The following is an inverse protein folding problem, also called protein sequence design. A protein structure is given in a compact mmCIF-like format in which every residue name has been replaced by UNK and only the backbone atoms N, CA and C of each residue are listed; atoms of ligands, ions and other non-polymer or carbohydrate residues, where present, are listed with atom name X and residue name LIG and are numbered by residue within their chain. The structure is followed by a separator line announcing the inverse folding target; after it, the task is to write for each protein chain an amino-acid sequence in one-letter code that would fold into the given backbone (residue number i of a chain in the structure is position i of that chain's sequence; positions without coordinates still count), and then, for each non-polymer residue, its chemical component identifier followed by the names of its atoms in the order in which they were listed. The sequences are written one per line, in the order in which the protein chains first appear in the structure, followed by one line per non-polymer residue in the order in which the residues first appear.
data_IF_037688641921
#
_entry.id   IF_037688641921
#
_cell.length_a   1.000
_cell.length_b   1.000
_cell.length_c   1.000
_cell.angle_alpha   90.00
_cell.angle_beta   90.00
_cell.angle_gamma   90.00
#
_symmetry.space_group_name_H-M   'P 1'
#
loop_
_entity.id
_entity.type
_entity.pdbx_description
1 polymer ?
#
# COMPACT_ATOMS: atom_id res chain seq x y z
N UNK A 1 60.69 12.44 21.75
CA UNK A 1 59.60 12.61 20.94
C UNK A 1 59.14 10.81 20.60
N UNK A 2 57.71 10.44 21.38
CA UNK A 2 57.28 9.21 20.66
C UNK A 2 55.71 9.87 20.90
N UNK A 3 55.40 9.55 19.36
CA UNK A 3 53.94 9.81 18.73
C UNK A 3 52.97 8.58 19.35
N UNK A 4 51.95 9.14 20.00
CA UNK A 4 51.24 7.56 20.68
C UNK A 4 49.87 8.36 19.73
N UNK A 5 49.64 7.27 18.94
CA UNK A 5 48.25 7.29 17.90
C UNK A 5 47.30 7.16 18.92
N UNK A 6 46.34 7.55 18.59
CA UNK A 6 45.03 7.28 19.41
C UNK A 6 44.20 6.38 18.54
N UNK A 7 44.20 4.80 18.73
CA UNK A 7 43.09 4.30 17.79
C UNK A 7 41.47 4.84 18.06
N UNK A 8 41.04 5.35 17.46
CA UNK A 8 39.64 6.07 17.47
C UNK A 8 38.41 4.35 16.61
N UNK A 9 38.21 3.59 17.85
CA UNK A 9 36.92 2.87 17.16
C UNK A 9 36.08 3.35 17.18
N UNK A 10 35.51 3.24 15.79
CA UNK A 10 33.94 3.93 15.79
C UNK A 10 32.91 3.69 16.67
N UNK A 11 31.97 4.41 16.93
CA UNK A 11 30.89 4.08 18.02
C UNK A 11 29.94 3.30 17.71
N UNK A 12 29.78 2.30 18.34
CA UNK A 12 28.43 0.94 18.17
C UNK A 12 27.16 1.16 17.65
N UNK A 13 26.99 1.94 17.18
CA UNK A 13 25.27 2.64 16.63
C UNK A 13 25.82 2.70 14.90
N UNK A 14 26.87 2.63 14.57
CA UNK A 14 27.55 2.69 12.95
C UNK A 14 27.79 1.14 12.45
N UNK A 15 28.33 -0.29 13.37
CA UNK A 15 28.26 -0.84 13.13
C UNK A 15 26.94 -1.98 13.23
N UNK A 16 26.14 -1.69 13.95
CA UNK A 16 25.09 -2.52 13.64
C UNK A 16 24.55 -1.67 12.56
N UNK A 17 24.30 -0.56 11.97
CA UNK A 17 23.56 -0.30 10.60
C UNK A 17 24.34 -1.00 9.68
N UNK A 18 25.55 -1.03 9.69
CA UNK A 18 26.35 -1.72 8.55
C UNK A 18 26.12 -3.35 8.40
N UNK A 19 25.98 -3.69 10.07
CA UNK A 19 25.24 -5.45 9.92
C UNK A 19 24.12 -5.83 9.43
N UNK A 20 23.22 -4.75 9.74
CA UNK A 20 21.96 -4.91 9.16
C UNK A 20 21.97 -4.64 7.76
N UNK A 21 22.97 -3.98 7.57
CA UNK A 21 22.77 -3.31 5.66
C UNK A 21 23.42 -4.28 4.67
N UNK A 22 24.50 -4.96 5.23
CA UNK A 22 25.06 -6.55 4.70
C UNK A 22 23.84 -7.62 4.50
N UNK A 23 22.95 -7.77 5.81
CA UNK A 23 21.82 -8.97 5.87
C UNK A 23 21.14 -8.70 4.82
N UNK A 24 20.30 -7.60 4.61
CA UNK A 24 19.64 -6.78 3.74
C UNK A 24 20.19 -7.51 2.29
N UNK A 25 20.98 -7.13 1.66
CA UNK A 25 21.59 -6.82 0.64
C UNK A 25 22.15 -8.57 0.21
N UNK A 26 22.12 -9.63 1.24
CA UNK A 26 22.39 -10.62 1.22
C UNK A 26 21.04 -11.58 0.85
N UNK A 27 20.35 -11.24 1.18
CA UNK A 27 19.00 -11.27 1.34
C UNK A 27 18.22 -10.78 -0.25
N UNK A 28 18.63 -9.65 -0.67
CA UNK A 28 18.23 -9.50 -2.22
C UNK A 28 19.03 -10.14 -2.88
N UNK A 29 20.14 -10.03 -2.77
CA UNK A 29 20.82 -11.13 -3.96
C UNK A 29 20.55 -12.65 -3.96
N UNK A 30 19.87 -13.61 -2.68
CA UNK A 30 19.55 -14.53 -2.77
C UNK A 30 17.89 -14.39 -3.29
N UNK A 31 17.17 -13.64 -2.85
CA UNK A 31 15.81 -13.62 -3.80
C UNK A 31 16.08 -13.28 -5.42
N UNK A 32 17.34 -12.65 -5.51
CA UNK A 32 17.39 -12.60 -6.98
C UNK A 32 17.92 -13.84 -7.60
N UNK A 33 18.78 -14.67 -7.04
CA UNK A 33 19.34 -16.43 -7.43
C UNK A 33 17.95 -16.85 -7.84
N UNK A 34 16.56 -16.82 -6.60
CA UNK A 34 15.79 -17.34 -6.48
C UNK A 34 15.08 -17.08 -7.58
N UNK A 35 14.85 -16.28 -8.05
CA UNK A 35 13.94 -15.10 -9.20
C UNK A 35 14.17 -16.14 -10.14
N UNK A 36 15.80 -16.00 -10.67
CA UNK A 36 16.56 -16.98 -11.54
C UNK A 36 16.12 -18.24 -12.33
N UNK A 37 16.11 -19.09 -11.04
CA UNK A 37 15.64 -20.14 -11.43
C UNK A 37 14.29 -20.59 -10.42
N UNK A 38 12.99 -20.45 -11.39
CA UNK A 38 11.75 -20.68 -11.15
C UNK A 38 11.28 -22.15 -10.10
N UNK A 39 11.88 -23.30 -9.98
CA UNK A 39 11.82 -23.98 -9.25
C UNK A 39 11.91 -23.86 -7.76
N UNK A 40 12.79 -23.67 -7.98
CA UNK A 40 13.06 -23.03 -6.19
C UNK A 40 12.20 -21.99 -5.56
N UNK A 41 11.58 -21.20 -6.61
CA UNK A 41 10.21 -20.26 -6.56
C UNK A 41 8.93 -21.30 -6.11
N UNK A 42 8.79 -22.28 -7.19
CA UNK A 42 7.45 -23.19 -6.70
C UNK A 42 7.68 -23.94 -5.64
N UNK A 43 8.84 -23.94 -5.56
CA UNK A 43 9.03 -24.82 -3.95
C UNK A 43 8.80 -24.22 -2.78
N UNK A 44 9.47 -23.13 -2.51
CA UNK A 44 8.99 -21.84 -1.80
C UNK A 44 7.47 -21.38 -2.01
N UNK A 45 6.62 -21.28 -2.35
CA UNK A 45 5.52 -21.21 -3.22
C UNK A 45 4.67 -22.33 -2.38
N UNK A 46 4.98 -23.58 -2.83
CA UNK A 46 4.26 -24.68 -2.29
C UNK A 46 4.49 -25.29 -0.92
N UNK A 47 5.58 -24.66 0.02
CA UNK A 47 5.60 -24.62 1.09
C UNK A 47 4.55 -24.01 2.01
N UNK A 48 4.25 -22.38 1.25
CA UNK A 48 3.56 -21.63 2.23
C UNK A 48 2.01 -22.24 1.53
N UNK A 49 1.56 -22.81 0.86
CA UNK A 49 0.46 -22.70 0.19
C UNK A 49 -0.12 -23.96 0.50
N UNK A 50 0.99 -24.77 1.40
CA UNK A 50 0.44 -25.86 2.51
C UNK A 50 0.41 -25.45 3.94
N UNK A 51 0.88 -24.48 4.47
CA UNK A 51 0.89 -24.30 5.62
C UNK A 51 -0.62 -24.05 6.35
N UNK A 52 -0.80 -24.68 7.12
CA UNK A 52 -2.03 -24.33 8.36
C UNK A 52 -2.46 -23.12 8.86
N UNK A 53 -1.18 -22.09 9.38
CA UNK A 53 -0.53 -20.49 9.94
C UNK A 53 0.02 -20.82 11.25
N UNK A 54 0.69 -19.50 10.97
CA UNK A 54 1.16 -18.79 12.43
C UNK A 54 2.15 -19.50 13.14
N UNK A 55 3.51 -20.02 12.04
CA UNK A 55 4.68 -20.26 12.88
C UNK A 55 5.54 -18.96 12.38
N UNK A 56 7.05 -19.26 13.47
CA UNK A 56 7.78 -18.07 13.18
C UNK A 56 9.24 -18.33 11.40
N UNK A 57 8.64 -19.94 11.14
CA UNK A 57 9.50 -20.24 9.87
C UNK A 57 8.63 -19.85 8.65
N UNK A 58 6.83 -19.19 9.02
CA UNK A 58 5.92 -18.85 7.18
C UNK A 58 6.64 -17.59 7.12
N UNK A 59 7.37 -17.06 8.77
CA UNK A 59 7.02 -15.55 8.14
C UNK A 59 8.20 -15.09 7.70
N UNK A 60 9.23 -15.99 7.93
CA UNK A 60 10.60 -15.74 6.75
C UNK A 60 10.50 -16.29 5.38
N UNK A 61 9.64 -17.24 4.96
CA UNK A 61 9.45 -17.89 3.73
C UNK A 61 8.51 -16.53 3.19
N UNK A 62 7.71 -16.13 3.54
CA UNK A 62 6.73 -15.64 3.01
C UNK A 62 7.84 -13.94 2.75
N UNK A 63 8.55 -13.45 3.44
CA UNK A 63 9.60 -12.24 3.58
C UNK A 63 10.05 -12.76 2.16
N UNK A 64 10.94 -13.64 2.40
CA UNK A 64 11.72 -14.82 0.90
C UNK A 64 10.86 -14.29 -0.43
N UNK A 65 9.77 -15.08 -0.20
CA UNK A 65 9.02 -14.99 -1.49
C UNK A 65 8.39 -13.35 -1.89
N UNK A 66 8.48 -12.65 -0.79
CA UNK A 66 7.90 -11.07 -0.97
C UNK A 66 9.51 -10.65 -1.61
N UNK A 67 10.25 -10.54 -1.35
CA UNK A 67 11.45 -10.37 -2.18
C UNK A 67 11.87 -10.85 -2.99
N UNK A 68 11.55 -11.79 -3.79
CA UNK A 68 11.59 -12.87 -4.96
C UNK A 68 10.57 -12.32 -6.16
N UNK A 69 9.54 -12.24 -5.29
CA UNK A 69 8.45 -11.78 -6.40
C UNK A 69 8.74 -9.96 -6.53
N UNK A 70 9.06 -9.70 -5.78
CA UNK A 70 9.50 -7.91 -5.99
C UNK A 70 10.78 -8.05 -7.29
N UNK A 71 12.20 -9.13 -7.07
CA UNK A 71 13.20 -8.87 -7.80
C UNK A 71 12.23 -9.64 -9.29
N UNK A 72 11.67 -10.21 -9.31
CA UNK A 72 11.33 -10.70 -10.65
C UNK A 72 10.24 -9.68 -11.58
N UNK A 73 9.41 -8.71 -10.62
CA UNK A 73 8.52 -7.33 -11.31
C UNK A 73 10.16 -6.57 -11.30
N UNK A 74 10.79 -6.49 -10.93
CA UNK A 74 11.64 -5.34 -11.04
C UNK A 74 12.42 -5.50 -12.33
N UNK A 75 12.98 -6.96 -12.92
CA UNK A 75 13.33 -7.56 -13.69
C UNK A 75 12.34 -7.48 -14.90
N UNK A 76 11.18 -8.06 -15.13
CA UNK A 76 9.83 -7.89 -16.19
C UNK A 76 9.40 -6.46 -16.20
N UNK A 77 9.72 -5.20 -15.27
CA UNK A 77 9.71 -3.94 -15.80
C UNK A 77 10.70 -3.49 -16.58
N UNK A 78 11.90 -4.35 -16.36
CA UNK A 78 13.39 -3.48 -17.08
C UNK A 78 13.18 -4.24 -18.80
N UNK A 79 12.42 -5.16 -18.96
CA UNK A 79 12.37 -5.72 -19.72
C UNK A 79 13.28 -7.09 -19.84
N UNK A 80 13.95 -7.67 -18.48
CA UNK A 80 14.35 -9.03 -18.21
C UNK A 80 13.42 -9.67 -18.84
N UNK A 81 13.44 -10.69 -19.39
CA UNK A 81 12.35 -11.92 -19.90
C UNK A 81 12.70 -12.93 -18.56
N UNK A 82 13.91 -13.25 -17.45
CA UNK A 82 13.27 -14.22 -16.52
C UNK A 82 12.63 -13.65 -15.19
N UNK A 83 12.01 -12.33 -15.07
CA UNK A 83 11.32 -11.97 -14.32
C UNK A 83 9.67 -12.01 -14.80
N UNK A 84 9.21 -12.36 -16.24
CA UNK A 84 7.99 -12.49 -16.82
C UNK A 84 7.93 -14.08 -16.81
N UNK A 85 9.09 -14.77 -16.75
CA UNK A 85 8.95 -16.19 -16.74
C UNK A 85 8.87 -17.00 -15.43
N UNK A 86 9.31 -15.77 -14.05
CA UNK A 86 9.42 -16.83 -13.13
C UNK A 86 8.33 -16.16 -12.48
N UNK A 87 6.93 -15.23 -12.78
CA UNK A 87 6.49 -14.48 -12.62
C UNK A 87 4.74 -15.43 -12.81
N UNK A 88 4.94 -15.79 -14.24
CA UNK A 88 4.03 -16.47 -14.92
C UNK A 88 4.58 -17.47 -14.29
N UNK A 89 5.29 -18.45 -14.17
CA UNK A 89 5.81 -20.23 -13.50
C UNK A 89 4.93 -19.74 -11.99
N UNK A 90 5.09 -19.32 -11.27
CA UNK A 90 4.88 -18.83 -9.91
C UNK A 90 2.96 -18.73 -10.24
N UNK A 91 2.36 -17.74 -10.54
CA UNK A 91 1.22 -17.79 -11.10
C UNK A 91 0.44 -18.96 -11.70
N UNK A 92 1.46 -20.02 -12.58
CA UNK A 92 0.89 -21.11 -13.47
C UNK A 92 0.52 -22.64 -12.38
N UNK A 93 2.10 -22.22 -10.80
CA UNK A 93 1.76 -23.16 -10.26
C UNK A 93 1.00 -23.09 -9.16
N UNK A 94 0.39 -21.66 -8.99
CA UNK A 94 -0.70 -21.82 -7.72
C UNK A 94 -2.14 -21.96 -7.92
N UNK A 95 -1.98 -21.74 -9.53
CA UNK A 95 -3.36 -21.90 -10.30
C UNK A 95 -3.28 -23.72 -10.22
N UNK A 96 -2.53 -24.63 -10.82
CA UNK A 96 -2.65 -25.46 -10.45
C UNK A 96 -2.62 -26.53 -9.49
N UNK A 97 -2.53 -25.76 -7.80
CA UNK A 97 -2.80 -25.90 -7.13
C UNK A 97 -4.30 -25.69 -6.52
N UNK A 98 -4.41 -24.33 -6.73
CA UNK A 98 -5.94 -24.33 -6.20
C UNK A 98 -6.79 -25.15 -7.22
N UNK A 99 -6.70 -25.80 -8.09
CA UNK A 99 -7.85 -26.54 -8.99
C UNK A 99 -7.10 -27.88 -8.37
N UNK A 100 -6.38 -28.54 -7.51
CA UNK A 100 -6.58 -29.71 -7.07
C UNK A 100 -6.45 -29.71 -5.62
N UNK A 101 -7.51 -28.41 -4.81
CA UNK A 101 -7.59 -28.07 -3.64
C UNK A 101 -6.45 -28.38 -2.74
N UNK A 102 -5.10 -28.34 -3.27
CA UNK A 102 -3.81 -28.83 -2.27
C UNK A 102 -3.80 -26.88 -1.69
N UNK A 103 -4.40 -25.61 -2.39
CA UNK A 103 -4.28 -24.81 -1.30
C UNK A 103 -4.59 -24.67 -0.46
N UNK A 104 -4.30 -24.45 0.71
CA UNK A 104 -5.18 -23.94 1.67
C UNK A 104 -5.54 -22.62 2.50
N UNK A 105 -6.54 -22.42 3.14
CA UNK A 105 -6.92 -20.92 3.13
C UNK A 105 -5.95 -20.03 3.81
N UNK A 106 -4.89 -20.07 4.59
CA UNK A 106 -3.81 -19.90 5.52
C UNK A 106 -2.83 -19.60 4.23
N UNK A 107 -2.47 -20.97 3.70
CA UNK A 107 -1.19 -20.49 2.84
C UNK A 107 -2.15 -19.63 1.11
N UNK A 108 -3.11 -19.11 1.11
CA UNK A 108 -3.87 -18.35 -0.01
C UNK A 108 -3.47 -16.71 0.19
N UNK A 109 -4.00 -16.72 1.92
CA UNK A 109 -3.48 -15.91 2.39
C UNK A 109 -2.54 -14.94 2.06
N UNK A 110 -1.23 -15.78 3.08
CA UNK A 110 -0.44 -15.73 3.19
C UNK A 110 0.47 -15.72 1.96
N UNK A 111 0.48 -16.30 0.87
CA UNK A 111 0.74 -15.79 -0.46
C UNK A 111 0.30 -14.38 -1.19
N UNK A 112 -0.95 -14.26 -1.13
CA UNK A 112 -1.68 -13.12 -1.90
C UNK A 112 -0.87 -11.65 -1.09
N UNK A 113 -0.87 -11.92 0.36
CA UNK A 113 0.42 -10.91 1.22
C UNK A 113 1.37 -10.21 0.71
N UNK A 114 2.50 -11.78 0.26
CA UNK A 114 3.49 -11.52 -0.56
C UNK A 114 3.60 -10.88 -2.13
N UNK A 115 2.56 -11.37 -3.00
CA UNK A 115 1.75 -10.49 -3.73
C UNK A 115 2.02 -8.90 -3.58
N UNK A 116 0.96 -8.58 -3.03
CA UNK A 116 0.64 -7.19 -2.43
C UNK A 116 1.77 -6.46 -2.03
N UNK A 117 2.72 -6.93 -1.14
CA UNK A 117 4.25 -6.29 -0.63
C UNK A 117 5.02 -6.45 -2.04
N UNK A 118 5.19 -7.31 -2.63
CA UNK A 118 6.24 -6.97 -4.11
C UNK A 118 5.49 -6.14 -4.83
N UNK A 119 3.94 -5.58 -4.44
CA UNK A 119 4.03 -4.58 -5.84
C UNK A 119 3.26 -5.64 -7.01
N UNK A 120 3.07 -6.80 -6.80
CA UNK A 120 2.55 -7.82 -8.18
C UNK A 120 1.16 -7.44 -8.13
N UNK A 121 0.38 -7.82 -8.90
CA UNK A 121 -1.06 -8.44 -9.15
C UNK A 121 -0.97 -9.29 -8.73
N UNK A 122 -1.91 -9.52 -8.09
CA UNK A 122 -2.64 -10.53 -7.20
C UNK A 122 -3.64 -11.60 -8.33
N UNK A 123 -2.60 -12.95 -8.90
CA UNK A 123 -3.56 -13.64 -9.53
C UNK A 123 -4.93 -14.11 -9.07
N UNK A 124 -6.28 -13.73 -9.84
CA UNK A 124 -7.65 -14.48 -9.37
C UNK A 124 -8.03 -15.49 -8.34
N UNK A 125 -7.31 -16.81 -8.60
CA UNK A 125 -7.32 -17.87 -8.57
C UNK A 125 -6.82 -18.08 -7.06
N UNK A 126 -6.23 -17.41 -6.64
CA UNK A 126 -5.93 -17.42 -5.08
C UNK A 126 -6.95 -16.65 -4.10
N UNK A 127 -8.33 -16.18 -5.01
CA UNK A 127 -9.37 -15.70 -3.92
C UNK A 127 -9.96 -17.14 -3.84
N UNK A 128 -10.51 -17.57 -2.56
CA UNK A 128 -11.36 -19.02 -2.84
C UNK A 128 -12.38 -18.91 -2.95
N UNK A 129 -12.81 -20.06 -3.93
CA UNK A 129 -14.10 -20.17 -4.67
C UNK A 129 -15.28 -19.84 -3.72
N UNK A 130 -16.55 -19.42 -4.16
CA UNK A 130 -17.59 -19.50 -3.31
C UNK A 130 -18.06 -20.19 -2.56
N UNK A 131 -17.51 -21.57 -2.80
CA UNK A 131 -17.96 -22.43 -1.98
C UNK A 131 -17.10 -23.10 -0.64
N UNK A 132 -15.92 -22.68 -1.10
CA UNK A 132 -14.75 -22.53 -0.13
C UNK A 132 -15.14 -21.53 0.95
N UNK A 133 -15.04 -20.62 0.56
CA UNK A 133 -15.09 -19.47 1.36
C UNK A 133 -16.71 -19.39 1.95
N UNK A 134 -17.95 -19.99 1.83
CA UNK A 134 -18.63 -20.21 2.44
C UNK A 134 -18.29 -21.26 3.77
N UNK A 135 -17.75 -22.15 3.39
CA UNK A 135 -17.18 -23.31 4.42
C UNK A 135 -16.59 -22.53 5.69
N UNK A 136 -15.15 -21.92 5.07
CA UNK A 136 -14.84 -21.20 6.00
C UNK A 136 -15.55 -20.35 6.99
N UNK A 137 -16.42 -19.20 6.30
CA UNK A 137 -17.11 -18.46 7.19
C UNK A 137 -17.91 -19.60 8.17
N UNK A 138 -18.88 -20.67 7.17
CA UNK A 138 -19.51 -21.22 8.70
C UNK A 138 -18.48 -22.04 9.46
N UNK A 139 -17.13 -22.16 9.35
CA UNK A 139 -16.44 -22.37 10.52
C UNK A 139 -15.79 -21.35 11.67
N UNK A 140 -16.28 -20.19 10.88
CA UNK A 140 -15.77 -19.00 12.18
C UNK A 140 -17.18 -18.82 12.93
N UNK A 141 -18.02 -19.63 12.89
CA UNK A 141 -19.40 -19.50 13.51
C UNK A 141 -19.78 -18.07 14.46
N UNK A 142 -20.16 -17.20 13.43
CA UNK A 142 -21.42 -16.37 14.02
C UNK A 142 -22.78 -17.47 13.87
N UNK A 143 -23.53 -17.31 14.69
CA UNK A 143 -24.83 -18.62 14.54
C UNK A 143 -25.44 -18.63 13.30
N UNK A 144 -26.08 -19.72 13.39
CA UNK A 144 -26.61 -20.68 12.09
C UNK A 144 -27.82 -19.32 12.09
N UNK A 145 -27.95 -18.61 11.85
CA UNK A 145 -28.71 -17.50 11.77
C UNK A 145 -28.04 -15.97 11.00
N UNK A 146 -26.83 -15.48 11.13
CA UNK A 146 -26.17 -14.96 11.12
C UNK A 146 -25.92 -14.35 9.44
N UNK A 147 -26.57 -13.09 9.09
CA UNK A 147 -26.40 -12.36 7.75
C UNK A 147 -24.72 -12.74 7.29
N UNK A 148 -24.43 -12.74 5.71
CA UNK A 148 -23.17 -12.16 5.82
C UNK A 148 -22.60 -11.10 5.93
N UNK A 149 -23.27 -10.01 6.01
CA UNK A 149 -23.48 -8.48 6.65
C UNK A 149 -22.76 -8.73 8.05
N UNK A 150 -23.21 -8.97 8.81
CA UNK A 150 -23.27 -9.20 10.29
C UNK A 150 -21.63 -9.94 10.45
N UNK A 151 -20.82 -10.45 9.65
CA UNK A 151 -19.77 -11.87 10.08
C UNK A 151 -18.68 -10.37 9.12
N UNK A 152 -18.92 -9.79 8.36
CA UNK A 152 -17.91 -8.47 7.82
C UNK A 152 -18.14 -7.76 8.84
N UNK A 153 -19.25 -7.26 9.35
CA UNK A 153 -19.70 -5.91 10.41
C UNK A 153 -18.12 -6.36 11.50
N UNK A 154 -18.09 -7.44 12.14
CA UNK A 154 -17.50 -8.29 13.55
C UNK A 154 -15.95 -7.92 12.31
N UNK A 155 -16.32 -8.24 11.78
CA UNK A 155 -14.55 -8.23 10.79
C UNK A 155 -13.73 -6.85 10.81
N UNK A 156 -14.83 -6.12 10.54
CA UNK A 156 -14.77 -4.20 10.83
C UNK A 156 -13.96 -3.42 12.10
N UNK A 157 -14.77 -4.25 13.07
CA UNK A 157 -14.38 -4.19 14.78
C UNK A 157 -13.19 -4.41 14.94
N UNK A 158 -12.77 -5.54 14.31
CA UNK A 158 -11.53 -6.06 14.76
C UNK A 158 -10.45 -5.22 14.45
N UNK A 159 -11.03 -5.09 12.40
CA UNK A 159 -9.38 -4.31 11.76
C UNK A 159 -9.70 -2.72 12.23
N UNK A 160 -10.59 -1.94 12.62
CA UNK A 160 -10.92 -1.20 13.51
C UNK A 160 -9.95 -0.85 14.96
N UNK A 161 -9.52 -1.90 15.43
CA UNK A 161 -9.13 -2.04 17.12
C UNK A 161 -7.96 -2.31 16.80
N UNK A 162 -7.24 -2.33 15.77
CA UNK A 162 -5.93 -3.54 15.49
C UNK A 162 -5.22 -2.26 14.62
N UNK A 163 -5.53 -1.15 13.92
CA UNK A 163 -5.50 -0.03 13.05
C UNK A 163 -4.98 0.92 13.77
N UNK A 164 -5.29 1.26 14.94
CA UNK A 164 -5.49 2.95 15.88
C UNK A 164 -5.91 4.40 15.03
N UNK A 165 -5.58 5.31 15.11
CA UNK A 165 -5.79 6.55 14.29
C UNK A 165 -4.80 6.93 13.25
N UNK A 166 -4.56 5.96 12.07
CA UNK A 166 -4.09 6.28 11.17
C UNK A 166 -4.82 5.68 9.77
N UNK A 167 -5.78 6.97 9.28
CA UNK A 167 -6.37 5.70 7.78
C UNK A 167 -5.84 5.30 6.84
N UNK A 168 -4.18 5.89 6.57
CA UNK A 168 -3.35 5.17 6.00
C UNK A 168 -3.22 3.67 5.98
N UNK A 169 -2.75 3.21 7.59
CA UNK A 169 -3.05 1.86 7.90
C UNK A 169 -4.01 0.93 7.55
N UNK A 170 -5.09 1.28 7.56
CA UNK A 170 -6.73 1.20 7.78
C UNK A 170 -7.07 0.81 6.02
N UNK A 171 -6.07 1.93 5.01
CA UNK A 171 -6.09 1.52 3.95
C UNK A 171 -5.17 -0.07 3.04
N UNK A 172 -3.77 0.22 4.33
CA UNK A 172 -2.99 -1.03 4.15
C UNK A 172 -3.51 -2.26 4.35
N UNK A 173 -4.16 -2.71 5.48
CA UNK A 173 -4.91 -3.44 6.15
C UNK A 173 -5.73 -4.09 4.59
N UNK A 174 -6.80 -3.44 4.37
CA UNK A 174 -7.69 -4.07 3.45
C UNK A 174 -6.61 -4.15 2.01
N UNK A 175 -5.70 -4.07 1.96
CA UNK A 175 -4.65 -3.67 0.19
C UNK A 175 -4.20 -5.28 0.57
N UNK A 176 -4.17 -5.51 1.84
CA UNK A 176 -3.65 -7.13 1.56
C UNK A 176 -4.55 -7.70 2.30
N UNK A 177 -5.97 -7.74 2.42
CA UNK A 177 -6.85 -8.55 3.06
C UNK A 177 -7.92 -8.78 1.25
N UNK A 178 -8.35 -7.50 0.89
CA UNK A 178 -9.48 -7.69 -0.21
C UNK A 178 -9.01 -8.66 -1.05
N UNK A 179 -7.71 -8.77 -1.75
CA UNK A 179 -7.47 -9.32 -2.97
C UNK A 179 -7.55 -11.05 -2.75
N UNK A 180 -8.05 -11.30 -1.61
CA UNK A 180 -7.78 -12.52 -0.73
C UNK A 180 -9.23 -12.92 -0.46
N UNK A 181 -10.16 -12.27 -0.98
CA UNK A 181 -11.76 -12.15 -1.06
C UNK A 181 -12.23 -12.41 -2.22
N UNK A 182 -13.48 -13.64 -2.64
CA UNK A 182 -14.31 -13.57 -3.68
C UNK A 182 -14.45 -12.59 -4.34
N UNK A 183 -14.08 -12.15 -5.81
CA UNK A 183 -14.72 -10.95 -6.74
C UNK A 183 -16.16 -10.05 -5.81
N UNK A 184 -17.25 -11.04 -5.29
CA UNK A 184 -18.47 -11.28 -5.52
C UNK A 184 -18.33 -9.80 -3.88
N UNK A 185 -17.53 -11.03 -2.90
CA UNK A 185 -17.34 -10.51 -1.58
C UNK A 185 -16.86 -9.22 -1.37
N UNK A 186 -15.75 -8.71 -2.35
CA UNK A 186 -15.40 -7.78 -2.03
C UNK A 186 -15.84 -6.01 -2.46
N UNK A 187 -16.90 -6.38 -3.07
CA UNK A 187 -17.52 -5.41 -3.49
C UNK A 187 -18.74 -5.27 -2.50
N UNK A 188 -19.17 -6.38 -1.78
CA UNK A 188 -20.04 -5.95 -0.31
C UNK A 188 -19.52 -5.11 1.06
N UNK A 189 -17.89 -6.01 1.08
CA UNK A 189 -17.23 -5.66 2.02
C UNK A 189 -16.92 -4.29 1.79
N UNK A 190 -16.72 -4.03 1.13
CA UNK A 190 -16.04 -2.73 0.15
C UNK A 190 -16.86 -1.38 0.31
N UNK A 191 -18.52 -1.88 0.09
CA UNK A 191 -19.84 -1.11 1.11
C UNK A 191 -20.21 -1.11 2.22
N UNK A 192 -20.21 -1.84 2.40
CA UNK A 192 -20.29 -2.14 4.43
C UNK A 192 -19.23 -1.33 4.85
N UNK A 193 -17.77 -1.44 4.46
CA UNK A 193 -16.92 -0.37 5.04
C UNK A 193 -17.13 0.91 5.04
N UNK A 194 -17.45 0.77 3.65
CA UNK A 194 -17.70 2.60 3.01
C UNK A 194 -19.09 3.29 3.85
N UNK A 195 -19.93 2.30 4.15
CA UNK A 195 -21.07 3.03 4.88
C UNK A 195 -21.23 2.93 6.79
N UNK A 196 -19.57 1.95 7.11
CA UNK A 196 -19.31 2.21 8.67
C UNK A 196 -19.32 3.61 8.85
N UNK A 197 -20.09 3.89 10.05
CA UNK A 197 -19.84 5.48 10.77
C UNK A 197 -18.93 6.10 11.24
N UNK A 198 -18.09 5.41 11.30
CA UNK A 198 -16.62 5.80 11.87
C UNK A 198 -15.84 6.61 10.67
N UNK A 199 -15.10 7.33 11.03
CA UNK A 199 -14.47 8.62 10.48
C UNK A 199 -13.23 8.37 9.63
N UNK A 200 -12.88 6.86 10.35
CA UNK A 200 -11.45 6.37 9.02
C UNK A 200 -11.99 5.73 7.53
N UNK A 201 -13.20 5.09 7.93
CA UNK A 201 -13.77 4.71 6.20
C UNK A 201 -14.15 5.57 5.60
N UNK A 202 -14.63 7.05 5.67
CA UNK A 202 -14.55 7.95 4.82
C UNK A 202 -13.68 8.39 3.44
N UNK A 203 -12.34 8.91 3.88
CA UNK A 203 -11.26 9.10 3.13
C UNK A 203 -10.78 7.55 2.77
N UNK A 204 -10.90 6.30 3.29
CA UNK A 204 -10.63 4.72 2.34
C UNK A 204 -11.64 4.84 1.08
N UNK A 205 -13.06 4.82 1.81
CA UNK A 205 -13.76 4.85 0.52
C UNK A 205 -13.58 5.60 -0.66
N UNK A 206 -13.10 7.02 -0.45
CA UNK A 206 -12.73 7.95 -1.22
C UNK A 206 -11.70 7.46 -1.95
N UNK A 207 -10.78 6.58 -1.49
CA UNK A 207 -9.03 5.91 -1.87
C UNK A 207 -9.60 4.99 -2.77
N UNK A 208 -10.60 3.98 -2.80
CA UNK A 208 -10.73 3.18 -3.13
C UNK A 208 -11.38 3.30 -4.74
N UNK A 209 -12.04 4.51 -5.12
CA UNK A 209 -12.52 5.02 -6.33
C UNK A 209 -11.41 5.05 -6.96
N UNK A 210 -9.58 5.06 -7.11
CA UNK A 210 -8.86 4.70 -7.48
C UNK A 210 -8.14 3.38 -7.40
N UNK A 211 -9.13 2.21 -6.87
CA UNK A 211 -8.58 1.03 -7.25
C UNK A 211 -8.91 0.62 -8.10
N UNK A 212 -8.02 -0.35 -8.62
CA UNK A 212 -7.73 -1.42 -9.76
C UNK A 212 -8.76 -2.23 -10.33
N UNK A 213 -9.70 -2.83 -9.12
CA UNK A 213 -10.63 -3.88 -9.21
C UNK A 213 -12.08 -3.08 -9.21
N UNK A 214 -12.76 -3.31 -10.18
CA UNK A 214 -13.77 -3.01 -10.48
C UNK A 214 -14.74 -3.02 -9.27
N UNK A 215 -14.80 -4.52 -8.92
CA UNK A 215 -15.68 -4.65 -7.70
C UNK A 215 -15.68 -3.28 -5.87
N UNK A 216 -14.04 -3.42 -6.20
CA UNK A 216 -13.85 -2.57 -4.66
C UNK A 216 -14.29 -1.20 -5.36
N UNK A 217 -14.07 -0.48 -6.34
CA UNK A 217 -14.58 0.74 -7.30
C UNK A 217 -15.78 0.93 -6.83
N UNK A 218 -16.49 -0.09 -7.41
CA UNK A 218 -18.43 -0.46 -7.17
C UNK A 218 -18.99 -0.37 -5.71
N UNK A 219 -18.59 -0.90 -4.87
CA UNK A 219 -18.84 -1.04 -3.68
C UNK A 219 -18.03 0.10 -2.75
N UNK A 220 -17.38 0.73 -3.06
CA UNK A 220 -16.79 2.41 -2.51
C UNK A 220 -17.95 3.08 -2.34
N UNK A 221 -18.23 3.59 -4.26
CA UNK A 221 -19.63 4.54 -4.80
C UNK A 221 -21.08 4.18 -3.91
N UNK A 222 -21.06 2.88 -3.91
CA UNK A 222 -22.60 2.40 -3.58
C UNK A 222 -21.98 3.18 -1.83
N UNK A 223 -21.68 2.68 -0.82
CA UNK A 223 -21.64 2.76 -0.03
C UNK A 223 -21.39 4.61 0.39
N UNK A 224 -20.31 5.05 -0.39
CA UNK A 224 -20.52 6.83 -0.63
C UNK A 224 -22.13 7.37 -0.55
N UNK A 225 -22.86 6.90 -1.20
CA UNK A 225 -24.64 6.90 -1.50
C UNK A 225 -25.20 6.98 -0.47
N UNK A 226 -24.46 5.47 0.57
CA UNK A 226 -25.96 4.92 1.25
C UNK A 226 -25.18 6.40 1.95
N UNK A 227 -24.02 6.34 2.18
CA UNK A 227 -23.91 7.32 3.29
C UNK A 227 -24.35 8.59 3.25
N UNK A 228 -24.94 9.18 1.90
CA UNK A 228 -25.16 10.37 1.98
C UNK A 228 -26.82 10.24 1.79
N UNK A 229 -27.39 9.31 1.74
CA UNK A 229 -28.77 8.85 2.09
C UNK A 229 -29.00 8.63 3.68
N UNK A 230 -28.01 8.55 4.46
CA UNK A 230 -28.06 8.41 5.82
C UNK A 230 -27.57 9.71 6.86
N UNK A 231 -27.27 10.96 5.58
CA UNK A 231 -26.87 12.22 5.95
C UNK A 231 -25.36 12.08 6.76
N UNK A 232 -24.22 11.05 6.79
CA UNK A 232 -22.92 10.81 7.50
C UNK A 232 -22.25 11.53 6.43
N UNK A 233 -22.34 11.73 5.35
CA UNK A 233 -21.27 12.00 4.58
C UNK A 233 -20.53 13.79 4.79
N UNK A 234 -19.63 13.78 4.90
CA UNK A 234 -18.91 14.97 5.12
C UNK A 234 -18.53 15.55 4.00
N UNK A 235 -18.43 17.14 4.55
CA UNK A 235 -18.04 18.04 3.57
C UNK A 235 -16.44 17.79 3.03
N UNK A 236 -15.77 17.76 3.67
CA UNK A 236 -14.57 16.91 3.43
C UNK A 236 -14.48 16.02 2.68
N UNK A 237 -15.24 15.03 2.88
CA UNK A 237 -15.17 13.77 1.51
C UNK A 237 -15.56 14.42 0.38
N UNK A 238 -16.92 15.73 0.49
CA UNK A 238 -17.30 15.56 -0.63
C UNK A 238 -16.47 16.68 -1.40
N UNK A 239 -15.55 17.49 -1.02
CA UNK A 239 -14.16 18.01 -1.15
C UNK A 239 -13.41 17.06 -2.01
N UNK A 240 -13.04 15.98 -1.31
CA UNK A 240 -12.38 15.14 -2.07
C UNK A 240 -12.68 14.35 -3.32
N UNK A 241 -14.08 14.28 -3.25
CA UNK A 241 -14.67 13.38 -4.73
C UNK A 241 -14.42 14.57 -5.74
N UNK A 242 -14.57 15.74 -5.55
CA UNK A 242 -14.84 17.04 -6.29
C UNK A 242 -13.02 16.56 -6.70
N UNK A 243 -12.04 16.51 -6.21
CA UNK A 243 -10.56 16.44 -6.69
C UNK A 243 -10.68 15.24 -7.79
N UNK A 244 -10.67 14.24 -6.99
CA UNK A 244 -10.47 12.90 -7.55
C UNK A 244 -11.84 12.34 -8.70
N UNK A 245 -12.52 13.13 -9.55
CA UNK A 245 -13.63 12.97 -10.10
C UNK A 245 -12.40 12.40 -11.63
N UNK A 246 -11.47 13.61 -11.59
CA UNK A 246 -10.26 13.57 -12.99
C UNK A 246 -9.59 12.76 -12.81
N UNK A 247 -9.52 12.18 -12.10
CA UNK A 247 -8.28 10.59 -12.49
C UNK A 247 -9.34 9.61 -12.22
N UNK A 248 -10.33 9.35 -12.32
CA UNK A 248 -11.15 8.06 -12.65
C UNK A 248 -11.26 7.89 -13.80
N UNK A 249 -10.65 6.87 -14.57
CA UNK A 249 -10.89 6.59 -15.98
C UNK A 249 -11.91 5.86 -16.05
N UNK A 250 -12.60 4.94 -15.06
CA UNK A 250 -13.72 4.58 -16.02
C UNK A 250 -15.14 5.59 -15.81
N UNK A 251 -15.72 5.44 -16.59
CA UNK A 251 -16.76 6.63 -16.83
C UNK A 251 -18.25 5.83 -16.55
N UNK A 252 -18.40 4.76 -16.04
CA UNK A 252 -19.66 4.45 -14.88
C UNK A 252 -19.62 4.88 -14.01
N UNK A 253 -18.29 4.28 -12.94
CA UNK A 253 -17.57 5.29 -11.63
C UNK A 253 -17.74 6.78 -11.77
N UNK A 254 -17.48 7.24 -12.77
CA UNK A 254 -17.18 8.63 -12.88
C UNK A 254 -18.33 9.28 -13.08
N UNK A 255 -19.52 8.73 -13.59
CA UNK A 255 -21.52 9.18 -14.16
C UNK A 255 -21.67 9.16 -12.43
N UNK A 256 -21.38 7.90 -12.08
CA UNK A 256 -22.40 7.97 -10.32
C UNK A 256 -21.51 8.69 -9.86
N UNK A 257 -20.25 9.03 -9.49
CA UNK A 257 -19.52 10.20 -9.21
C UNK A 257 -20.25 11.17 -8.72
N UNK A 258 -20.58 12.00 -10.41
CA UNK A 258 -20.99 13.07 -10.61
C UNK A 258 -22.55 13.36 -9.88
N UNK A 259 -23.03 12.09 -10.41
CA UNK A 259 -25.17 12.15 -9.40
C UNK A 259 -24.19 12.26 -8.40
N UNK A 260 -23.95 11.41 -7.12
CA UNK A 260 -23.51 11.74 -5.96
C UNK A 260 -23.39 12.90 -5.63
N UNK A 261 -22.32 13.89 -6.47
CA UNK A 261 -21.67 15.02 -6.07
C UNK A 261 -22.50 15.85 -6.42
N UNK A 262 -23.93 15.87 -7.17
CA UNK A 262 -24.59 16.74 -7.36
C UNK A 262 -25.60 16.80 -6.58
N UNK A 263 -26.01 15.24 -5.91
CA UNK A 263 -26.98 15.22 -5.00
C UNK A 263 -26.32 15.94 -3.79
N UNK A 264 -25.47 15.69 -3.12
CA UNK A 264 -24.69 16.00 -2.13
C UNK A 264 -24.78 17.32 -1.94
N UNK A 265 -24.53 17.99 -3.06
CA UNK A 265 -24.93 19.45 -3.25
C UNK A 265 -26.07 20.58 -3.15
N UNK A 266 -27.08 19.56 -3.47
CA UNK A 266 -28.26 19.57 -3.39
C UNK A 266 -28.99 19.46 -2.08
N UNK A 267 -28.38 18.96 -1.74
CA UNK A 267 -28.64 18.28 -0.14
C UNK A 267 -28.32 19.50 0.84
N UNK A 268 -27.56 20.25 0.62
CA UNK A 268 -26.98 21.56 1.20
C UNK A 268 -25.32 20.81 1.71
N UNK A 269 -25.06 20.02 1.75
CA UNK A 269 -23.45 19.51 2.13
C UNK A 269 -22.45 20.64 1.46
N UNK A 270 -21.99 21.69 1.62
CA UNK A 270 -20.63 22.25 0.60
C UNK A 270 -19.43 22.04 0.62
N UNK A 271 -18.97 21.72 -0.05
CA UNK A 271 -17.18 21.14 -0.11
C UNK A 271 -16.52 22.20 0.61
N UNK A 272 -16.09 21.26 1.47
CA UNK A 272 -14.92 22.30 2.52
C UNK A 272 -13.85 22.87 2.23
N UNK A 273 -13.81 23.73 2.44
CA UNK A 273 -12.98 24.81 1.57
C UNK A 273 -11.55 24.90 2.13
N UNK A 274 -11.08 24.08 3.32
CA UNK A 274 -9.87 23.34 3.94
C UNK A 274 -9.38 22.50 2.99
N UNK A 275 -10.54 21.29 2.89
CA UNK A 275 -9.78 20.09 1.83
C UNK A 275 -9.32 20.90 0.21
N UNK A 276 -10.52 21.94 -0.22
CA UNK A 276 -9.92 22.36 -1.56
C UNK A 276 -8.92 23.51 -1.42
N UNK A 277 -8.46 24.33 -0.66
CA UNK A 277 -7.60 25.24 -0.16
C UNK A 277 -6.07 24.58 -1.21
N UNK A 278 -5.45 25.62 -2.05
CA UNK A 278 -4.67 24.92 -2.75
C UNK A 278 -3.66 24.96 -2.28
N UNK A 279 -2.47 23.77 -2.16
CA UNK A 279 -1.25 24.37 -1.73
C UNK A 279 -0.49 25.24 -2.56
N UNK A 280 0.34 25.98 -1.82
CA UNK A 280 1.09 27.04 -3.12
C UNK A 280 2.30 26.04 -2.94
N UNK A 281 3.01 25.99 -4.05
CA UNK A 281 4.03 25.57 -4.89
C UNK A 281 5.43 26.30 -4.44
N UNK A 282 6.02 25.45 -3.95
CA UNK A 282 7.41 26.70 -3.49
C UNK A 282 8.08 26.41 -4.96
N UNK A 283 8.59 25.16 -5.02
CA UNK A 283 9.69 24.60 -6.04
C UNK A 283 9.26 23.28 -6.21
N UNK A 284 9.80 23.14 -7.77
CA UNK A 284 9.66 21.49 -7.97
C UNK A 284 10.96 21.82 -8.52
N UNK A 285 11.42 20.00 -8.66
CA UNK A 285 12.80 19.05 -8.94
C UNK A 285 12.16 18.10 -9.23
N UNK A 286 13.03 17.91 -10.72
CA UNK A 286 13.33 16.39 -11.89
C UNK A 286 14.09 15.46 -11.28
N UNK A 287 14.30 14.26 -11.30
CA UNK A 287 15.70 13.41 -11.76
C UNK A 287 15.46 13.35 -13.38
N UNK A 288 16.37 13.54 -14.23
CA UNK A 288 16.54 12.66 -14.89
C UNK A 288 16.00 11.30 -15.31
N UNK A 289 15.04 10.65 -16.44
CA UNK A 289 14.64 9.23 -16.66
C UNK A 289 16.17 9.10 -16.53
N UNK A 290 15.57 7.04 -15.61
CA UNK A 290 17.27 6.72 -15.73
C UNK A 290 16.84 5.41 -16.91
N UNK A 291 17.62 4.51 -17.44
CA UNK A 291 17.80 3.65 -17.80
C UNK A 291 16.97 2.46 -18.28
N UNK A 292 15.86 2.52 -17.19
CA UNK A 292 14.90 1.44 -16.92
C UNK A 292 13.31 2.49 -16.74
N UNK A 293 13.55 3.86 -17.45
CA UNK A 293 12.22 4.88 -17.27
C UNK A 293 11.93 5.48 -16.25
N UNK A 294 12.42 5.39 -14.98
CA UNK A 294 12.14 5.80 -13.83
C UNK A 294 12.37 7.13 -13.48
N UNK A 295 11.51 8.40 -12.79
CA UNK A 295 11.67 9.68 -12.69
C UNK A 295 11.14 9.63 -11.44
N UNK A 296 12.23 10.39 -10.85
CA UNK A 296 11.80 10.94 -8.97
C UNK A 296 11.20 12.70 -9.69
N UNK A 297 10.30 13.39 -8.99
CA UNK A 297 9.43 14.43 -8.61
C UNK A 297 9.64 14.91 -6.95
N UNK A 298 10.15 15.84 -7.05
CA UNK A 298 10.14 16.19 -5.26
C UNK A 298 9.61 18.10 -5.60
N UNK A 299 8.30 18.04 -4.99
CA UNK A 299 7.57 19.53 -4.93
C UNK A 299 7.57 19.79 -3.33
N UNK A 300 8.23 21.32 -3.18
CA UNK A 300 7.87 21.58 -2.18
C UNK A 300 6.87 22.48 -2.04
N UNK A 301 6.01 22.45 -0.73
CA UNK A 301 4.76 22.40 -0.71
C UNK A 301 4.28 23.62 0.86
N UNK A 302 3.56 24.34 0.38
CA UNK A 302 3.34 25.19 1.90
C UNK A 302 1.90 25.55 2.21
N UNK A 303 1.73 25.15 3.12
CA UNK A 303 -0.24 25.69 3.01
C UNK A 303 0.06 26.55 4.72
N UNK A 304 -0.60 27.79 4.65
CA UNK A 304 -0.09 28.82 5.43
C UNK A 304 0.77 28.74 5.95
N UNK A 305 1.57 28.52 7.77
CA UNK A 305 2.91 28.47 7.92
C UNK A 305 3.60 27.02 7.96
N UNK A 306 2.70 25.78 7.10
CA UNK A 306 2.86 24.70 7.22
C UNK A 306 3.83 23.74 5.98
N UNK A 307 5.15 24.24 5.77
CA UNK A 307 5.63 22.99 4.65
C UNK A 307 5.85 21.36 4.92
N UNK A 308 5.66 20.84 3.68
CA UNK A 308 5.97 20.02 3.59
C UNK A 308 6.23 19.00 2.01
N UNK A 309 7.26 18.47 2.09
CA UNK A 309 7.69 18.00 0.60
C UNK A 309 6.79 16.91 -0.05
N UNK A 310 6.30 17.04 -1.44
CA UNK A 310 5.35 15.72 -2.05
C UNK A 310 6.33 14.97 -2.83
N UNK A 311 6.51 13.85 -2.37
CA UNK A 311 7.70 13.14 -3.71
C UNK A 311 6.70 12.07 -4.47
N UNK A 312 7.35 12.19 -5.39
CA UNK A 312 6.29 11.17 -6.59
C UNK A 312 7.48 10.28 -7.37
N UNK A 313 7.36 9.20 -7.90
CA UNK A 313 7.89 8.20 -8.33
C UNK A 313 7.03 8.02 -9.73
N UNK A 314 7.63 8.16 -10.86
CA UNK A 314 6.74 8.02 -12.23
C UNK A 314 7.49 6.92 -12.44
N UNK A 315 7.24 6.03 -13.21
CA UNK A 315 7.70 4.85 -14.29
C UNK A 315 6.93 5.01 -15.74
N UNK A 316 7.71 5.06 -16.91
CA UNK A 316 7.23 4.75 -17.93
C UNK A 316 6.68 3.76 -18.36
N UNK A 317 5.59 3.64 -18.77
CA UNK A 317 4.40 2.47 -19.04
C UNK A 317 3.50 1.88 -17.61
N UNK A 318 3.96 2.44 -16.45
CA UNK A 318 3.49 2.15 -15.73
C UNK A 318 2.94 3.38 -14.66
N UNK A 319 3.22 4.61 -15.00
CA UNK A 319 2.46 6.00 -14.16
C UNK A 319 3.45 6.04 -12.82
N UNK A 320 1.93 6.32 -11.81
CA UNK A 320 2.76 6.76 -10.73
C UNK A 320 3.37 4.88 -9.56
N UNK A 321 4.31 5.14 -9.24
CA UNK A 321 4.65 4.30 -8.59
C UNK A 321 4.74 3.92 -7.38
N UNK A 322 5.30 5.83 -7.02
CA UNK A 322 5.09 5.76 -5.56
C UNK A 322 4.80 7.66 -5.28
N UNK A 323 4.17 7.76 -4.48
CA UNK A 323 3.66 9.45 -4.14
C UNK A 323 3.31 9.53 -2.24
N UNK A 324 4.00 10.07 -1.91
CA UNK A 324 3.90 10.79 -0.46
C UNK A 324 4.19 11.80 0.08
N UNK A 325 4.08 12.46 1.08
CA UNK A 325 3.95 13.95 1.78
C UNK A 325 4.78 13.92 2.73
N UNK A 326 5.99 14.54 3.07
CA UNK A 326 6.38 14.39 4.13
C UNK A 326 6.33 15.68 4.59
N UNK A 327 6.27 15.88 6.00
CA UNK A 327 6.18 17.41 6.59
C UNK A 327 7.31 17.79 6.42
N UNK A 328 7.70 18.98 6.70
CA UNK A 328 8.87 19.68 6.90
C UNK A 328 9.14 20.46 8.06
N UNK A 329 10.20 20.55 8.93
CA UNK A 329 10.18 21.17 9.98
C UNK A 329 10.78 22.97 9.54
N UNK A 330 11.05 23.02 8.58
CA UNK A 330 11.93 24.31 8.02
C UNK A 330 12.00 23.88 6.60
N UNK A 331 12.00 25.16 5.80
CA UNK A 331 12.71 25.58 4.43
C UNK A 331 13.81 25.11 4.27
N UNK A 332 14.72 25.15 4.67
CA UNK A 332 15.85 24.41 4.45
C UNK A 332 15.84 23.14 4.81
N UNK A 333 15.02 22.51 5.40
CA UNK A 333 14.72 20.97 5.75
C UNK A 333 14.09 20.23 4.17
N UNK A 334 12.93 21.54 3.62
CA UNK A 334 12.70 20.81 2.57
C UNK A 334 13.48 21.40 1.18
N UNK A 335 14.23 22.03 1.25
CA UNK A 335 15.31 22.30 0.53
C UNK A 335 16.52 21.04 0.20
N UNK A 336 16.94 20.90 1.52
CA UNK A 336 18.11 19.28 1.50
C UNK A 336 17.36 18.31 1.27
N UNK A 337 16.12 18.14 1.26
CA UNK A 337 14.84 17.10 0.48
C UNK A 337 14.88 16.95 -1.25
N UNK A 338 15.01 18.15 -2.00
CA UNK A 338 15.14 18.51 -2.94
C UNK A 338 16.86 18.23 -3.84
N UNK A 339 17.72 18.45 -2.43
CA UNK A 339 19.31 18.22 -2.95
C UNK A 339 19.61 17.05 -4.01
N UNK A 340 19.36 15.86 -2.92
CA UNK A 340 19.54 14.29 -4.02
C UNK A 340 18.80 14.48 -5.36
N UNK A 341 17.38 14.51 -5.29
CA UNK A 341 16.60 14.49 -6.64
C UNK A 341 17.23 15.40 -7.38
N UNK A 342 18.09 16.62 -7.08
CA UNK A 342 18.62 17.42 -7.99
C UNK A 342 20.14 16.64 -8.81
N UNK A 343 20.88 15.91 -7.71
CA UNK A 343 21.99 15.41 -7.64
C UNK A 343 22.05 13.92 -8.42
N UNK A 344 20.99 13.36 -8.64
CA UNK A 344 20.92 12.16 -9.57
C UNK A 344 21.19 12.71 -10.75
N UNK A 345 20.98 14.22 -11.04
CA UNK A 345 21.35 14.71 -12.85
C UNK A 345 22.72 14.41 -12.94
N UNK A 346 23.95 14.11 -12.64
CA UNK A 346 25.22 13.73 -12.43
C UNK A 346 25.70 12.29 -12.25
N UNK A 347 24.99 11.10 -11.43
CA UNK A 347 25.45 9.97 -11.71
C UNK A 347 24.32 8.94 -11.84
N UNK A 348 25.21 8.16 -12.43
CA UNK A 348 24.31 6.75 -13.05
C UNK A 348 23.36 6.12 -12.31
N UNK A 349 23.18 6.27 -11.18
CA UNK A 349 22.77 4.78 -10.08
C UNK A 349 21.82 5.09 -9.30
N UNK A 350 20.34 5.26 -9.19
CA UNK A 350 19.61 4.93 -8.13
C UNK A 350 18.54 3.24 -8.28
N UNK A 351 19.86 2.65 -8.14
CA UNK A 351 18.57 1.55 -7.86
C UNK A 351 18.47 1.58 -6.40
N UNK A 352 17.00 1.47 -5.94
CA UNK A 352 16.59 1.91 -4.62
C UNK A 352 17.59 1.36 -4.03
N UNK A 353 18.24 2.18 -2.86
CA UNK A 353 19.10 2.37 -1.86
C UNK A 353 18.02 2.24 -0.88
N UNK A 354 17.90 1.84 0.45
CA UNK A 354 17.01 1.52 1.33
C UNK A 354 16.62 3.20 2.10
N UNK A 355 15.98 3.88 1.38
CA UNK A 355 15.64 5.48 2.37
C UNK A 355 14.28 4.70 3.54
N UNK A 356 14.60 3.66 4.21
CA UNK A 356 14.52 3.22 5.56
C UNK A 356 15.06 3.80 6.29
N UNK A 357 16.68 3.71 6.27
CA UNK A 357 17.74 3.53 7.24
C UNK A 357 17.56 4.94 7.90
N UNK A 358 17.03 6.23 7.71
CA UNK A 358 17.43 7.17 8.38
C UNK A 358 15.90 7.90 8.37
N UNK A 359 14.86 7.61 9.30
CA UNK A 359 13.80 8.63 9.93
C UNK A 359 14.23 8.69 11.44
N UNK A 360 14.35 10.10 11.69
CA UNK A 360 13.95 9.93 12.90
C UNK A 360 12.10 9.43 13.54
N UNK A 361 12.55 8.89 14.54
CA UNK A 361 10.96 8.84 15.10
C UNK A 361 10.78 10.41 15.56
N UNK A 362 9.37 10.90 15.35
CA UNK A 362 9.05 11.88 15.70
C UNK A 362 8.72 11.38 17.21
N UNK A 363 9.39 11.39 18.34
CA UNK A 363 8.79 11.88 20.03
C UNK A 363 8.75 13.42 20.27
N UNK A 364 7.15 13.05 20.33
CA UNK A 364 6.70 14.45 20.46
C UNK A 364 6.81 14.65 22.45
N UNK A 365 7.77 15.53 22.48
CA UNK A 365 7.80 16.09 23.73
C UNK A 365 7.00 17.35 24.12
N UNK A 366 5.57 16.66 24.86
CA UNK A 366 4.80 17.83 25.35
C UNK A 366 5.02 18.19 26.65
N UNK A 367 5.79 19.68 26.66
CA UNK A 367 5.96 20.65 28.13
C UNK A 367 4.83 21.14 27.90
N UNK A 368 4.35 20.58 29.35
CA UNK A 368 2.96 21.60 29.85
C UNK A 368 3.16 22.38 30.52
N UNK A 369 2.75 24.13 30.20
CA UNK A 369 2.83 25.05 31.23
C UNK A 369 1.72 25.31 31.44
N UNK A 370 1.56 24.93 32.78
CA UNK A 370 0.47 25.55 33.71
C UNK A 370 0.07 27.01 34.03
N UNK A 371 -0.90 27.42 33.53
CA UNK A 371 -1.25 28.94 34.10
C UNK A 371 -1.31 29.39 35.59
N UNK A 372 -0.53 29.89 36.23
CA UNK A 372 -0.73 30.67 37.57
C UNK A 372 -1.86 31.81 37.13
#
# INVERSE_FOLDING_TARGET
MVKKKKSSTPPTSQANSDSNRLFHEMKVEAARALAMDPQNVLALAQAIASTATGSDPEDELCELLTLTLDQARMAQESGQRFGTECLDAVSRHLAALSGKNALTLGGGIAITRCYVRAGVPVPEHLAPDEHTAMEAASSLSIGEDAHPEAAFATILDEVITAVGDDPSMLHQTFAEVLPGIPVVGRRMLCRLAATNPDWRFEPLACAWLLDPSEPVRSGAIEGLGDRLAAGILSAQALGRLAILKTWIVDKSVRRRLDTLVRHAIRSGIAPDQETVSPYRIVGCVSSPIDGAGAQSLAIALQKGRTRSIALILLKQEFGIKDAYIAPCASAASCNRFQVPVRMATSRRTICRQSWTSHWPTASRTTRTRHPA
#
